data_IF_198414989940
#
_entry.id   IF_198414989940
#
_cell.length_a   1.000
_cell.length_b   1.000
_cell.length_c   1.000
_cell.angle_alpha   90.00
_cell.angle_beta   90.00
_cell.angle_gamma   90.00
#
_symmetry.space_group_name_H-M   'P 1'
#
loop_
_entity.id
_entity.type
_entity.pdbx_description
1 polymer ?
#
# COMPACT_ATOMS: atom_id res chain seq x y z
N UNK A 1 -10.79 6.05 13.00
CA UNK A 1 -10.62 4.38 13.05
C UNK A 1 -10.39 4.14 14.86
N UNK A 2 -11.02 3.15 14.77
CA UNK A 2 -11.02 2.55 16.69
C UNK A 2 -9.61 2.30 17.26
N UNK A 3 -9.10 2.62 17.99
CA UNK A 3 -7.86 2.14 18.79
C UNK A 3 -7.51 0.63 19.12
N UNK A 4 -8.38 -0.02 18.94
CA UNK A 4 -8.73 -1.76 19.13
C UNK A 4 -8.34 -2.20 17.86
N UNK A 5 -8.65 -1.35 16.23
CA UNK A 5 -8.51 -1.84 15.43
C UNK A 5 -6.74 -1.86 14.70
N UNK A 6 -6.37 -0.17 15.35
CA UNK A 6 -4.89 0.12 15.04
C UNK A 6 -4.12 -1.20 15.71
N UNK A 7 -4.45 -1.04 17.33
CA UNK A 7 -3.98 -1.89 18.15
C UNK A 7 -3.56 -3.69 17.89
N UNK A 8 -4.62 -3.88 16.80
CA UNK A 8 -4.89 -5.21 16.35
C UNK A 8 -3.53 -5.77 15.53
N UNK A 9 -3.08 -4.80 14.82
CA UNK A 9 -2.49 -4.84 13.43
C UNK A 9 -1.06 -5.25 14.15
N UNK A 10 -0.56 -6.34 13.51
CA UNK A 10 1.01 -7.39 14.10
C UNK A 10 1.95 -6.63 14.45
N UNK A 11 2.47 -5.79 13.95
CA UNK A 11 3.80 -4.84 13.73
C UNK A 11 3.45 -3.88 14.92
N UNK A 12 2.37 -2.88 15.34
CA UNK A 12 1.98 -2.69 16.25
C UNK A 12 2.35 -3.88 17.65
N UNK A 13 0.92 -4.32 17.47
CA UNK A 13 1.13 -5.01 18.85
C UNK A 13 1.77 -6.23 19.04
N UNK A 14 3.00 -5.86 18.09
CA UNK A 14 4.26 -6.35 18.48
C UNK A 14 5.16 -4.87 19.73
N UNK A 15 4.69 -4.24 19.29
CA UNK A 15 5.33 -3.24 20.08
C UNK A 15 4.44 -2.01 21.33
N UNK A 16 3.47 -2.42 21.22
CA UNK A 16 2.26 -1.39 22.40
C UNK A 16 2.08 -2.73 23.70
N UNK A 17 1.73 -2.47 24.35
CA UNK A 17 1.33 -3.45 25.49
C UNK A 17 -0.42 -3.61 25.81
N UNK A 18 -0.63 -2.12 25.62
CA UNK A 18 -2.29 -2.08 25.71
C UNK A 18 -2.75 -0.73 25.02
N UNK A 19 -3.94 -0.57 24.47
CA UNK A 19 -4.36 0.50 24.15
C UNK A 19 -3.80 2.20 24.51
N UNK A 20 -3.87 2.47 25.80
CA UNK A 20 -3.62 3.39 26.36
C UNK A 20 -2.25 3.98 26.20
N UNK A 21 -1.00 2.69 26.28
CA UNK A 21 0.36 3.21 25.70
C UNK A 21 0.02 3.82 24.35
N UNK A 22 -0.41 3.03 23.26
CA UNK A 22 -0.85 3.87 21.79
C UNK A 22 -1.21 4.60 21.78
N UNK A 23 -2.32 5.14 22.87
CA UNK A 23 -3.15 6.43 22.19
C UNK A 23 -2.16 7.74 23.04
N UNK A 24 -1.11 7.32 23.80
CA UNK A 24 -0.38 8.07 24.21
C UNK A 24 0.95 8.22 23.64
N UNK A 25 1.35 7.62 22.92
CA UNK A 25 2.75 7.40 21.75
C UNK A 25 1.79 8.72 20.52
N UNK A 26 0.84 7.92 20.29
CA UNK A 26 0.18 8.47 18.97
C UNK A 26 0.04 9.88 19.01
N UNK A 27 -0.59 10.32 20.44
CA UNK A 27 -0.53 11.99 20.65
C UNK A 27 0.39 12.80 20.53
N UNK A 28 1.79 12.14 20.79
CA UNK A 28 2.96 13.33 19.92
C UNK A 28 3.24 13.28 18.63
N UNK A 29 2.10 12.56 17.56
CA UNK A 29 2.95 12.72 15.99
C UNK A 29 1.83 13.97 16.00
N UNK A 30 2.71 14.85 14.81
CA UNK A 30 2.07 16.05 14.59
C UNK A 30 1.20 15.57 13.09
N UNK A 31 1.00 13.91 12.48
CA UNK A 31 0.67 13.70 11.65
C UNK A 31 -0.85 13.04 11.76
N UNK A 32 -1.22 12.52 12.89
CA UNK A 32 -2.35 12.02 13.70
C UNK A 32 -3.38 12.82 14.98
N UNK A 33 -4.04 12.63 15.10
CA UNK A 33 -4.64 13.49 16.23
C UNK A 33 -5.75 11.76 17.05
N UNK A 34 -5.67 11.95 18.20
CA UNK A 34 -6.17 10.89 19.08
C UNK A 34 -7.47 11.42 19.49
N UNK A 35 -8.68 11.21 19.54
CA UNK A 35 -9.91 11.52 20.03
C UNK A 35 -10.17 11.64 21.79
N UNK A 36 -10.59 12.81 22.46
CA UNK A 36 -10.04 13.37 23.59
C UNK A 36 -10.51 11.83 24.93
N UNK A 37 -11.35 10.49 24.70
CA UNK A 37 -11.74 9.82 25.56
C UNK A 37 -10.49 8.78 24.73
N UNK A 38 -9.64 8.69 24.34
CA UNK A 38 -8.14 7.75 23.36
C UNK A 38 -8.80 6.64 22.67
N UNK A 39 -10.29 6.42 22.62
CA UNK A 39 -10.51 5.48 21.74
C UNK A 39 -10.52 5.57 20.27
N UNK A 40 -10.45 6.57 19.27
CA UNK A 40 -10.35 6.57 17.98
C UNK A 40 -9.05 7.59 17.58
N UNK A 41 -8.30 7.43 16.42
CA UNK A 41 -7.39 7.71 15.99
C UNK A 41 -7.83 8.27 14.38
N UNK A 42 -7.12 9.69 13.72
CA UNK A 42 -7.62 10.06 12.73
C UNK A 42 -6.09 10.62 12.24
N UNK A 43 -6.30 10.69 10.60
CA UNK A 43 -5.08 11.87 10.31
C UNK A 43 -5.67 13.64 10.71
N UNK A 44 -4.43 14.07 10.66
CA UNK A 44 -4.65 15.27 11.07
C UNK A 44 -4.85 15.69 9.70
N UNK A 45 -4.42 15.19 8.20
CA UNK A 45 -4.63 15.96 7.27
C UNK A 45 -5.50 14.83 6.76
N UNK A 46 -6.34 14.61 6.23
CA UNK A 46 -7.71 14.50 5.53
C UNK A 46 -6.41 13.50 3.54
N UNK A 47 -6.63 12.36 3.54
CA UNK A 47 -6.49 12.05 2.61
C UNK A 47 -7.56 12.47 1.23
N UNK A 48 -6.87 13.34 0.06
CA UNK A 48 -7.40 13.80 -0.60
C UNK A 48 -7.30 12.99 -2.17
N UNK A 49 -8.45 13.74 -3.09
CA UNK A 49 -7.91 12.99 -4.82
C UNK A 49 -6.86 13.54 -5.30
N UNK A 50 -6.16 14.60 -5.24
CA UNK A 50 -5.01 14.98 -5.47
C UNK A 50 -3.94 13.64 -5.12
N UNK A 51 -4.16 13.76 -3.70
CA UNK A 51 -2.93 12.63 -3.15
C UNK A 51 -3.37 11.50 -3.94
N UNK A 52 -4.21 11.22 -4.13
CA UNK A 52 -4.69 10.09 -4.86
C UNK A 52 -4.40 9.83 -6.36
N UNK A 53 -4.21 10.70 -7.07
CA UNK A 53 -3.64 10.96 -8.37
C UNK A 53 -2.15 11.44 -8.71
N UNK A 54 -1.35 12.04 -7.20
CA UNK A 54 -0.35 12.01 -7.48
C UNK A 54 0.32 10.56 -7.07
N UNK A 55 -0.29 9.64 -6.01
CA UNK A 55 0.10 8.27 -6.01
C UNK A 55 -0.04 7.44 -6.97
N UNK A 56 -1.07 7.68 -7.70
CA UNK A 56 -1.41 6.96 -9.14
C UNK A 56 -0.10 7.14 -9.97
N UNK A 57 -0.19 8.30 -10.17
CA UNK A 57 1.05 8.98 -11.35
C UNK A 57 2.24 7.78 -11.01
N UNK A 58 2.69 7.71 -9.54
CA UNK A 58 4.01 6.94 -9.67
C UNK A 58 4.01 5.17 -9.72
N UNK A 59 2.51 4.89 -9.77
CA UNK A 59 2.37 3.33 -9.91
C UNK A 59 2.54 3.08 -11.59
N UNK A 60 3.17 1.86 -11.64
CA UNK A 60 3.42 1.89 -12.69
C UNK A 60 2.92 0.01 -12.86
N UNK A 61 2.34 -0.43 -13.55
CA UNK A 61 1.80 -1.68 -13.70
C UNK A 61 2.00 -2.83 -14.42
N UNK A 62 2.85 -3.68 -14.30
CA UNK A 62 3.61 -4.70 -14.84
C UNK A 62 3.28 -6.09 -14.79
N UNK A 63 3.37 -6.38 -16.05
CA UNK A 63 2.42 -7.73 -16.66
C UNK A 63 3.76 -8.62 -16.67
N UNK A 64 3.45 -9.86 -17.18
CA UNK A 64 4.43 -10.78 -17.92
C UNK A 64 5.32 -10.76 -17.09
N UNK A 65 5.65 -10.83 -15.39
CA UNK A 65 6.30 -11.05 -14.72
C UNK A 65 7.01 -12.26 -14.78
N UNK A 66 8.58 -12.28 -14.34
CA UNK A 66 9.38 -13.87 -14.40
C UNK A 66 8.85 -14.68 -13.43
N UNK A 67 9.41 -16.10 -13.70
CA UNK A 67 8.82 -16.91 -13.18
C UNK A 67 9.59 -17.23 -11.43
N UNK A 68 10.62 -16.01 -11.41
CA UNK A 68 10.87 -16.15 -10.04
C UNK A 68 10.63 -14.59 -9.92
N UNK A 69 9.42 -14.55 -9.52
CA UNK A 69 8.49 -12.87 -9.37
C UNK A 69 8.39 -13.04 -8.06
N UNK A 70 9.42 -13.17 -7.01
CA UNK A 70 9.64 -12.94 -5.86
C UNK A 70 9.80 -11.73 -5.33
N UNK A 71 9.77 -10.96 -4.08
CA UNK A 71 9.81 -9.60 -4.21
C UNK A 71 11.09 -9.32 -3.80
N UNK A 72 11.81 -9.88 -3.89
CA UNK A 72 13.43 -9.42 -3.93
C UNK A 72 13.76 -9.29 -5.50
N UNK A 73 13.61 -10.33 -6.34
CA UNK A 73 13.80 -10.12 -7.52
C UNK A 73 13.17 -9.06 -8.25
N UNK A 74 11.68 -8.66 -8.27
CA UNK A 74 11.28 -7.75 -8.48
C UNK A 74 11.52 -6.59 -7.85
N UNK A 75 11.78 -6.44 -6.84
CA UNK A 75 13.03 -5.40 -6.94
C UNK A 75 13.98 -5.03 -7.02
N UNK A 76 14.75 -5.95 -7.45
CA UNK A 76 16.26 -5.78 -7.98
C UNK A 76 16.11 -5.33 -9.31
N UNK A 77 15.43 -6.34 -10.52
CA UNK A 77 14.60 -5.53 -11.53
C UNK A 77 14.30 -4.05 -11.82
N UNK A 78 13.52 -3.52 -11.20
CA UNK A 78 12.49 -2.66 -11.20
C UNK A 78 13.48 -1.34 -10.54
N UNK A 79 14.43 -1.74 -9.43
CA UNK A 79 14.98 -0.58 -9.02
C UNK A 79 16.21 -0.12 -9.95
N UNK A 80 16.66 -1.04 -11.09
CA UNK A 80 17.36 -0.45 -12.20
C UNK A 80 17.10 0.81 -12.89
N UNK A 81 15.98 1.07 -12.78
CA UNK A 81 15.20 2.37 -13.44
C UNK A 81 15.18 3.65 -12.95
N UNK A 82 14.58 3.15 -11.43
CA UNK A 82 14.88 4.38 -10.37
C UNK A 82 14.83 3.83 -8.94
N UNK A 83 13.99 4.80 -8.41
CA UNK A 83 14.06 4.64 -6.74
C UNK A 83 12.70 3.84 -6.58
N UNK A 84 12.50 2.24 -6.25
CA UNK A 84 11.48 1.81 -5.63
C UNK A 84 11.16 1.94 -4.40
N UNK A 85 9.85 2.34 -3.98
CA UNK A 85 8.88 2.83 -2.64
C UNK A 85 8.11 1.42 -2.38
N UNK A 86 7.28 0.77 -2.76
CA UNK A 86 7.19 -0.32 -2.83
C UNK A 86 6.30 -1.42 -4.10
N UNK A 87 6.91 -2.36 -4.02
CA UNK A 87 6.26 -3.72 -4.54
C UNK A 87 4.80 -4.64 -4.08
N UNK A 88 3.99 -4.57 -5.18
CA UNK A 88 2.58 -5.44 -4.50
C UNK A 88 2.14 -6.68 -5.49
N UNK A 89 2.80 -7.66 -5.70
CA UNK A 89 2.42 -8.91 -6.67
C UNK A 89 0.88 -8.81 -6.58
N UNK A 90 0.25 -9.48 -7.70
CA UNK A 90 -1.36 -9.46 -7.07
C UNK A 90 -1.47 -11.16 -7.98
N UNK A 91 -1.88 -11.60 -7.18
CA UNK A 91 -2.35 -13.28 -7.86
C UNK A 91 -3.63 -13.20 -8.69
N UNK A 92 -3.96 -13.72 -9.72
CA UNK A 92 -5.35 -14.50 -10.33
C UNK A 92 -6.15 -14.80 -9.22
N UNK A 93 -7.32 -14.48 -9.12
CA UNK A 93 -8.12 -14.61 -8.31
C UNK A 93 -8.96 -15.62 -8.50
N UNK A 94 -8.95 -16.72 -7.88
CA UNK A 94 -9.93 -18.29 -8.22
C UNK A 94 -11.33 -17.66 -8.65
N UNK A 95 -12.27 -17.77 -9.22
CA UNK A 95 -13.72 -17.48 -9.52
C UNK A 95 -14.19 -17.71 -7.91
N UNK A 96 -14.36 -19.18 -7.33
CA UNK A 96 -14.42 -19.47 -5.78
C UNK A 96 -13.76 -18.88 -4.61
N UNK A 97 -12.61 -18.40 -4.80
CA UNK A 97 -11.74 -17.62 -3.46
C UNK A 97 -12.45 -16.74 -2.42
N UNK A 98 -12.66 -17.39 -1.19
CA UNK A 98 -13.15 -17.15 -0.06
C UNK A 98 -12.55 -16.22 0.71
N UNK A 99 -11.61 -15.22 -0.27
CA UNK A 99 -11.20 -14.10 0.32
C UNK A 99 -12.33 -12.78 0.73
N UNK A 100 -11.11 -12.10 2.16
CA UNK A 100 -12.12 -10.87 1.84
C UNK A 100 -12.01 -9.66 1.26
N UNK A 101 -13.21 -9.38 0.58
CA UNK A 101 -13.61 -8.41 -0.45
C UNK A 101 -12.88 -7.48 0.31
N UNK A 102 -11.46 -6.83 0.07
CA UNK A 102 -11.45 -5.80 0.41
C UNK A 102 -12.00 -4.62 -0.85
N UNK A 103 -12.53 -3.66 -0.04
CA UNK A 103 -12.85 -2.40 -0.61
C UNK A 103 -11.74 -1.53 -1.00
N UNK A 104 -10.80 -2.04 -1.87
CA UNK A 104 -9.91 -1.07 -2.59
C UNK A 104 -10.12 -1.22 -3.56
N UNK A 105 -9.89 -0.07 -4.21
CA UNK A 105 -10.23 0.68 -5.41
C UNK A 105 -10.22 -0.28 -6.94
N UNK A 106 -11.74 -1.02 -6.59
CA UNK A 106 -12.12 -2.10 -7.17
C UNK A 106 -12.37 -2.32 -9.08
N UNK A 107 -12.77 -0.97 -9.55
CA UNK A 107 -12.33 -0.47 -10.92
C UNK A 107 -10.87 -0.81 -11.66
N UNK A 108 -9.76 -1.06 -10.61
CA UNK A 108 -8.39 -1.36 -11.38
C UNK A 108 -8.26 -3.08 -11.21
N UNK A 109 -8.57 -3.09 -10.14
CA UNK A 109 -8.35 -4.80 -9.62
C UNK A 109 -9.34 -5.40 -10.38
N UNK A 110 -10.23 -5.17 -11.21
CA UNK A 110 -10.93 -5.66 -12.13
C UNK A 110 -10.80 -6.07 -13.41
N UNK A 111 -9.84 -5.23 -13.80
CA UNK A 111 -9.50 -5.33 -15.55
C UNK A 111 -8.39 -6.43 -15.40
N UNK A 112 -7.85 -6.82 -14.58
CA UNK A 112 -6.08 -7.67 -14.51
C UNK A 112 -6.66 -8.53 -13.28
N UNK A 113 -7.69 -8.89 -13.23
CA UNK A 113 -8.25 -9.93 -11.82
C UNK A 113 -7.73 -11.27 -12.51
N UNK A 114 -7.78 -11.64 -13.83
CA UNK A 114 -7.52 -12.97 -14.68
C UNK A 114 -5.85 -13.44 -15.15
N UNK A 115 -5.16 -12.29 -14.23
CA UNK A 115 -3.58 -12.18 -14.44
C UNK A 115 -2.40 -11.98 -13.73
N UNK A 116 -1.47 -12.98 -13.50
CA UNK A 116 -0.76 -12.43 -12.48
C UNK A 116 0.00 -11.05 -12.90
N UNK A 117 0.01 -9.57 -11.85
CA UNK A 117 0.33 -8.71 -12.37
C UNK A 117 1.48 -8.16 -10.98
N UNK A 118 1.58 -7.37 -11.14
CA UNK A 118 2.43 -6.43 -9.85
C UNK A 118 2.27 -4.83 -10.48
N UNK A 119 1.82 -3.82 -9.04
CA UNK A 119 1.71 -2.59 -9.00
C UNK A 119 2.96 -2.49 -8.55
N UNK A 120 3.79 -1.41 -9.06
CA UNK A 120 5.52 -1.03 -8.67
C UNK A 120 5.13 0.38 -8.34
N UNK A 121 5.07 0.95 -7.21
CA UNK A 121 5.27 2.42 -6.66
C UNK A 121 6.61 3.09 -6.77
N UNK A 122 6.56 3.54 -7.59
CA UNK A 122 8.06 4.72 -7.32
C UNK A 122 8.07 5.75 -6.33
N UNK A 123 9.67 6.24 -6.28
CA UNK A 123 9.03 7.47 -5.37
C UNK A 123 9.07 8.73 -6.13
N UNK A 124 9.42 8.64 -7.22
CA UNK A 124 9.23 10.03 -8.40
C UNK A 124 8.19 9.50 -9.39
N UNK A 125 7.39 11.04 -9.82
CA UNK A 125 6.70 9.98 -11.14
C UNK A 125 7.48 10.19 -12.31
N UNK A 126 8.27 10.75 -12.09
CA UNK A 126 9.74 10.64 -13.57
C UNK A 126 10.43 9.39 -13.72
N UNK A 127 11.02 8.74 -12.25
CA UNK A 127 11.01 7.25 -12.04
C UNK A 127 10.15 6.54 -12.94
N UNK A 128 8.60 6.59 -12.68
CA UNK A 128 7.79 5.65 -13.38
C UNK A 128 7.55 5.88 -14.63
N UNK A 129 7.80 7.03 -15.20
CA UNK A 129 7.32 7.23 -16.69
C UNK A 129 8.19 6.92 -17.44
N UNK A 130 9.90 6.56 -16.92
CA UNK A 130 11.09 6.19 -17.64
C UNK A 130 10.79 4.44 -17.20
N UNK A 131 10.26 4.25 -16.04
CA UNK A 131 9.90 2.72 -16.41
C UNK A 131 8.90 2.39 -17.17
N UNK A 132 7.98 3.09 -17.45
CA UNK A 132 6.96 2.66 -18.72
C UNK A 132 7.95 2.58 -19.52
N UNK A 133 8.72 3.45 -20.29
CA UNK A 133 9.11 4.11 -21.02
C UNK A 133 10.38 2.75 -21.53
N UNK A 134 10.89 2.29 -20.15
CA UNK A 134 11.96 1.04 -20.71
C UNK A 134 11.50 -0.39 -20.67
N UNK A 135 9.91 -0.67 -20.15
CA UNK A 135 9.82 -1.60 -20.08
C UNK A 135 8.36 -2.00 -21.16
N UNK A 136 7.84 -0.94 -21.75
CA UNK A 136 6.74 -1.34 -22.70
C UNK A 136 7.69 -1.38 -24.10
#
# INVERSE_FOLDING_TARGET
VPMSVVASFKKIKALVQNSSMLASALRTSSKLVVSEDGNRVKRVQPFTESDLEELQARIVVAENLPDDHCYQNLMKIFSSVGSVKTIRTCYPQTPNGSGPVTNRSAKLDMLFANKLHAFVEYETIEDAEKAVFIFT
#
